data_IF_712625381530
#
_entry.id   IF_712625381530
#
_cell.length_a   1.000
_cell.length_b   1.000
_cell.length_c   1.000
_cell.angle_alpha   90.00
_cell.angle_beta   90.00
_cell.angle_gamma   90.00
#
_symmetry.space_group_name_H-M   'P 1'
#
loop_
_entity.id
_entity.type
_entity.pdbx_description
1 polymer ?
#
# COMPACT_ATOMS: atom_id res chain seq x y z
N UNK A 1 21.90 19.29 -3.87
CA UNK A 1 20.59 19.53 -4.26
C UNK A 1 20.01 17.76 -3.52
N UNK A 2 19.63 17.73 -2.35
CA UNK A 2 19.34 16.48 -1.65
C UNK A 2 18.05 15.98 -2.68
N UNK A 3 18.25 14.91 -3.18
CA UNK A 3 17.96 14.37 -4.32
C UNK A 3 15.83 13.49 -4.16
N UNK A 4 15.57 15.29 -4.26
CA UNK A 4 14.48 14.99 -4.31
C UNK A 4 13.34 14.64 -3.07
N UNK A 5 14.06 14.52 -1.92
CA UNK A 5 13.30 13.97 -0.55
C UNK A 5 12.87 15.29 0.15
N UNK A 6 11.37 14.84 -0.05
CA UNK A 6 10.63 16.04 0.69
C UNK A 6 9.76 15.28 1.84
N UNK A 7 9.55 15.62 2.79
CA UNK A 7 8.44 15.24 4.12
C UNK A 7 7.51 14.15 2.98
N UNK A 8 7.07 14.99 2.38
CA UNK A 8 5.83 14.12 1.74
C UNK A 8 5.82 12.77 0.83
N UNK A 9 7.30 12.73 0.59
CA UNK A 9 8.00 11.54 0.06
C UNK A 9 7.99 10.43 1.31
N UNK A 10 8.66 11.05 2.18
CA UNK A 10 8.78 10.07 3.79
C UNK A 10 7.80 9.40 4.33
N UNK A 11 7.19 9.50 4.70
CA UNK A 11 5.15 10.23 5.00
C UNK A 11 5.00 9.18 4.17
N UNK A 12 4.77 8.88 2.96
CA UNK A 12 4.23 8.49 1.46
C UNK A 12 5.13 6.84 1.67
N UNK A 13 6.09 7.23 1.53
CA UNK A 13 7.10 5.80 1.58
C UNK A 13 6.68 4.90 3.28
N UNK A 14 6.88 5.29 4.47
CA UNK A 14 6.30 4.69 5.49
C UNK A 14 5.02 4.26 5.86
N UNK A 15 4.31 4.91 5.07
CA UNK A 15 2.76 4.58 4.68
C UNK A 15 2.62 3.66 4.10
N UNK A 16 2.87 3.73 2.70
CA UNK A 16 2.83 1.90 1.76
C UNK A 16 3.52 1.00 2.43
N UNK A 17 4.70 1.46 2.89
CA UNK A 17 5.45 -0.07 3.49
C UNK A 17 4.62 -0.76 4.56
N UNK A 18 3.60 -0.14 5.28
CA UNK A 18 3.10 -0.61 6.53
C UNK A 18 1.59 -1.15 6.12
N UNK A 19 0.87 -0.49 4.54
CA UNK A 19 -0.01 -1.07 4.43
C UNK A 19 -0.05 -1.93 2.91
N UNK A 20 1.16 -1.93 2.65
CA UNK A 20 0.91 -2.55 0.88
C UNK A 20 1.04 -3.83 1.12
N UNK A 21 2.17 -4.34 2.10
CA UNK A 21 3.00 -5.61 1.97
C UNK A 21 2.24 -6.98 2.82
N UNK A 22 1.77 -7.52 2.00
CA UNK A 22 1.14 -9.23 1.89
C UNK A 22 2.76 -9.67 1.96
N UNK A 23 3.30 -10.43 2.89
CA UNK A 23 4.09 -11.71 2.61
C UNK A 23 3.23 -12.54 1.68
N UNK A 24 4.47 -12.56 0.52
CA UNK A 24 4.47 -14.18 0.11
C UNK A 24 3.30 -15.48 0.87
N UNK A 25 4.19 -15.50 2.19
CA UNK A 25 3.39 -16.65 2.94
C UNK A 25 1.97 -16.43 3.45
N UNK A 26 1.35 -14.87 3.26
CA UNK A 26 0.12 -14.68 3.58
C UNK A 26 -0.28 -15.18 2.94
N UNK A 27 -0.17 -14.39 1.56
CA UNK A 27 -0.82 -15.30 0.20
C UNK A 27 -1.06 -16.61 -0.33
N UNK A 28 0.16 -16.83 0.10
CA UNK A 28 -0.22 -18.92 0.27
C UNK A 28 -1.16 -19.16 0.95
N UNK A 29 -1.12 -18.68 2.53
CA UNK A 29 -2.09 -19.27 2.91
C UNK A 29 -3.28 -19.34 2.81
N UNK A 30 -3.89 -18.03 2.55
CA UNK A 30 -5.54 -17.76 2.35
C UNK A 30 -5.38 -18.81 0.78
N UNK A 31 -4.83 -18.95 -0.01
CA UNK A 31 -4.79 -19.70 -0.84
C UNK A 31 -4.71 -21.37 -1.06
N UNK A 32 -4.31 -22.07 0.12
CA UNK A 32 -4.34 -23.24 0.78
C UNK A 32 -6.03 -23.03 1.37
N UNK A 33 -5.88 -22.49 2.42
CA UNK A 33 -7.63 -22.20 2.84
C UNK A 33 -8.86 -21.92 2.03
N UNK A 34 -8.57 -21.19 1.53
CA UNK A 34 -9.98 -21.05 0.80
C UNK A 34 -10.07 -21.81 -0.37
N UNK A 35 -9.03 -22.45 -1.01
CA UNK A 35 -8.30 -23.08 -2.80
C UNK A 35 -9.46 -22.08 -3.63
N UNK A 36 -9.41 -20.75 -3.55
CA UNK A 36 -9.82 -19.92 -4.36
C UNK A 36 -9.07 -18.77 -5.32
N UNK A 37 -8.41 -18.92 -6.05
CA UNK A 37 -7.80 -17.83 -6.65
C UNK A 37 -7.79 -16.22 -6.84
N UNK A 38 -9.36 -16.55 -7.29
CA UNK A 38 -10.36 -15.16 -7.00
C UNK A 38 -10.39 -14.46 -5.53
N UNK A 39 -10.39 -14.98 -4.55
CA UNK A 39 -10.47 -14.52 -3.51
C UNK A 39 -9.02 -14.59 -2.82
N UNK A 40 -8.11 -14.50 -3.25
CA UNK A 40 -6.34 -15.21 -3.15
C UNK A 40 -6.14 -13.58 -3.50
N UNK A 41 -6.75 -13.11 -5.07
CA UNK A 41 -5.86 -12.18 -6.15
C UNK A 41 -6.77 -11.13 -4.80
N UNK A 42 -8.13 -10.89 -4.78
CA UNK A 42 -8.45 -9.88 -4.15
C UNK A 42 -7.93 -9.38 -2.78
N UNK A 43 -7.92 -10.56 -1.69
CA UNK A 43 -6.94 -10.38 -0.52
C UNK A 43 -5.60 -9.67 -0.85
N UNK A 44 -4.95 -10.37 -1.79
CA UNK A 44 -2.97 -9.52 -2.26
C UNK A 44 -3.48 -7.96 -2.58
N UNK A 45 -4.67 -7.88 -3.77
CA UNK A 45 -4.69 -6.65 -3.83
C UNK A 45 -5.62 -5.62 -3.17
N UNK A 46 -6.40 -5.81 -2.27
CA UNK A 46 -7.08 -5.03 -1.36
C UNK A 46 -6.13 -3.67 -0.53
N UNK A 47 -5.01 -4.76 -0.20
CA UNK A 47 -4.31 -3.87 1.29
C UNK A 47 -3.29 -2.95 -0.24
N UNK A 48 -2.72 -3.00 -1.22
CA UNK A 48 -2.51 -2.43 -2.46
C UNK A 48 -3.43 -0.90 -2.67
N UNK A 49 -4.16 -1.44 -2.96
CA UNK A 49 -5.71 -0.22 -3.24
C UNK A 49 -5.12 0.75 -2.49
N UNK A 50 -4.97 0.40 -0.92
CA UNK A 50 -5.40 0.66 0.66
C UNK A 50 -4.54 1.89 0.45
N UNK A 51 -3.12 1.25 0.61
CA UNK A 51 -1.89 1.66 0.64
C UNK A 51 -1.70 2.94 -0.58
N UNK A 52 -2.06 3.13 -2.12
CA UNK A 52 -2.13 4.36 -2.92
C UNK A 52 -3.39 4.85 -2.81
N UNK A 53 -4.24 4.64 -2.24
CA UNK A 53 -5.27 5.46 -1.78
C UNK A 53 -4.89 6.39 -0.73
N UNK A 54 -4.27 6.10 0.24
CA UNK A 54 -3.82 6.60 1.81
C UNK A 54 -2.66 7.93 0.79
N UNK A 55 -1.77 6.68 0.62
CA UNK A 55 -0.43 8.15 -0.44
C UNK A 55 -0.84 9.23 -0.99
N UNK A 56 -2.01 9.15 -2.05
CA UNK A 56 -2.88 9.85 -2.67
C UNK A 56 -3.70 11.03 -2.06
N UNK A 57 -4.19 10.48 -0.91
CA UNK A 57 -5.16 11.36 -0.06
C UNK A 57 -3.97 12.28 0.38
N UNK A 58 -3.00 11.78 1.10
CA UNK A 58 -1.96 12.28 1.94
C UNK A 58 -1.13 13.55 0.94
N UNK A 59 -1.05 13.25 0.09
CA UNK A 59 -0.69 14.11 -1.49
C UNK A 59 -1.53 15.10 -1.72
N UNK A 60 -2.70 14.70 -1.78
CA UNK A 60 -4.07 15.82 -1.47
C UNK A 60 -3.90 16.99 -0.78
N UNK A 61 -3.67 16.21 0.52
CA UNK A 61 -3.82 17.06 1.67
C UNK A 61 -3.01 18.14 1.72
N UNK A 62 -1.70 17.54 1.25
CA UNK A 62 -0.16 18.68 1.37
C UNK A 62 -0.63 19.85 0.13
N UNK A 63 -1.00 19.09 -0.84
CA UNK A 63 -1.28 20.28 -1.89
C UNK A 63 -2.28 21.46 -1.33
N UNK A 64 -3.35 21.10 -0.61
CA UNK A 64 -3.92 21.60 -0.45
C UNK A 64 -3.85 22.57 1.11
N UNK A 65 -3.07 22.32 2.09
CA UNK A 65 -2.30 23.12 2.54
C UNK A 65 -0.94 23.88 2.07
N UNK A 66 -0.72 24.07 1.32
CA UNK A 66 0.68 24.39 0.74
C UNK A 66 -0.09 25.34 0.17
#
# INVERSE_FOLDING_TARGET
>A
RGGGWTLLTAVNLMLFSLLHNPCSTTIYTIYKETRSARWTTVASLLPVAMGISVCFLVAQVWRLLQ
#
